data_IF_738672946217
#
_entry.id   IF_738672946217
#
_cell.length_a   1.000
_cell.length_b   1.000
_cell.length_c   1.000
_cell.angle_alpha   90.00
_cell.angle_beta   90.00
_cell.angle_gamma   90.00
#
_symmetry.space_group_name_H-M   'P 1'
#
loop_
_entity.id
_entity.type
_entity.pdbx_description
1 polymer ?
#
# COMPACT_ATOMS: atom_id res chain seq x y z
N UNK A 1 -11.64 1.52 5.01
CA UNK A 1 -11.03 2.20 4.39
C UNK A 1 -11.34 3.80 3.89
N UNK A 2 -11.29 4.80 4.44
CA UNK A 2 -11.63 6.17 4.00
C UNK A 2 -10.37 7.18 3.62
N UNK A 3 -10.50 6.86 2.39
CA UNK A 3 -9.77 7.81 1.36
C UNK A 3 -10.06 9.39 1.08
N UNK A 4 -8.99 10.31 1.19
CA UNK A 4 -9.08 11.58 1.56
C UNK A 4 -7.57 12.00 0.66
N UNK A 5 -7.79 13.70 -0.27
CA UNK A 5 -6.32 13.59 -1.02
C UNK A 5 -6.68 15.15 -0.18
N UNK A 6 -6.23 15.64 1.09
CA UNK A 6 -6.44 17.12 1.69
C UNK A 6 -5.74 18.16 1.02
N UNK A 7 -5.11 17.64 0.74
CA UNK A 7 -3.46 18.83 0.25
C UNK A 7 -2.83 18.10 -1.24
N UNK A 8 -2.09 19.27 -1.87
CA UNK A 8 -1.20 19.26 -3.11
C UNK A 8 0.04 19.47 -2.42
N UNK A 9 1.37 19.15 -2.92
CA UNK A 9 2.17 20.11 -2.85
C UNK A 9 3.40 19.58 -4.42
N UNK A 10 4.44 20.61 -4.43
CA UNK A 10 5.25 20.64 -4.87
C UNK A 10 6.49 20.09 -5.11
N UNK A 11 7.04 18.98 -5.60
CA UNK A 11 7.67 18.28 -5.49
C UNK A 11 9.13 18.17 -6.62
N UNK A 12 10.47 17.83 -6.31
CA UNK A 12 11.36 17.69 -7.23
C UNK A 12 11.39 16.62 -7.54
N UNK A 13 11.73 16.38 -9.04
CA UNK A 13 12.36 14.70 -9.47
C UNK A 13 13.83 14.77 -9.07
N UNK A 14 14.75 13.68 -8.91
CA UNK A 14 16.03 13.59 -9.07
C UNK A 14 16.69 14.52 -10.13
N UNK A 15 16.18 14.74 -11.61
CA UNK A 15 16.74 15.51 -12.11
C UNK A 15 16.50 17.24 -11.93
N UNK A 16 16.00 16.94 -10.91
CA UNK A 16 15.40 18.90 -10.33
C UNK A 16 14.02 19.50 -11.22
N UNK A 17 13.50 18.30 -11.99
CA UNK A 17 12.17 19.13 -12.95
C UNK A 17 10.92 18.95 -11.46
N UNK A 18 10.05 19.76 -11.37
CA UNK A 18 9.07 19.97 -10.60
C UNK A 18 8.24 19.34 -10.88
N UNK A 19 7.11 18.92 -9.84
CA UNK A 19 5.83 18.32 -9.90
C UNK A 19 4.91 18.08 -9.33
N UNK A 20 3.45 18.06 -9.37
CA UNK A 20 2.71 18.33 -8.27
C UNK A 20 2.96 16.87 -7.72
N UNK A 21 2.42 16.38 -6.30
CA UNK A 21 2.12 15.77 -5.27
C UNK A 21 0.63 15.19 -5.03
N UNK A 22 -0.04 14.63 -5.10
CA UNK A 22 -1.26 14.07 -4.43
C UNK A 22 -1.07 13.91 -2.90
N UNK A 23 -1.25 13.76 -1.96
CA UNK A 23 -1.31 13.84 -0.39
C UNK A 23 -2.43 12.71 -0.16
N UNK A 24 -2.22 11.70 -0.62
CA UNK A 24 -3.48 10.23 -0.13
C UNK A 24 -3.43 10.13 1.17
N UNK A 25 -4.45 10.34 1.75
CA UNK A 25 -4.62 10.45 3.62
C UNK A 25 -5.58 8.97 3.16
N UNK A 26 -5.55 7.97 4.38
CA UNK A 26 -6.14 6.71 4.57
C UNK A 26 -6.66 7.03 6.04
N UNK A 27 -7.68 6.92 6.68
CA UNK A 27 -8.46 7.08 8.01
C UNK A 27 -7.58 8.23 8.42
N UNK A 28 -7.34 9.80 8.05
CA UNK A 28 -7.16 10.57 8.28
C UNK A 28 -5.44 10.62 8.27
N UNK A 29 -4.80 9.38 7.74
CA UNK A 29 -3.49 10.12 8.25
C UNK A 29 -2.63 9.45 7.35
N UNK A 30 -1.95 10.43 6.56
CA UNK A 30 -1.20 10.08 5.61
C UNK A 30 -0.47 9.00 4.96
N UNK A 31 -1.35 8.23 3.66
CA UNK A 31 -0.69 6.88 3.33
C UNK A 31 0.29 6.82 2.69
N UNK A 32 0.31 7.73 1.29
CA UNK A 32 1.20 7.86 0.31
C UNK A 32 1.07 9.45 -0.30
N UNK A 33 2.49 9.70 -1.30
CA UNK A 33 2.31 10.52 -1.82
C UNK A 33 2.78 10.71 -3.66
N UNK A 34 1.39 10.60 -4.18
CA UNK A 34 1.93 10.21 -5.65
C UNK A 34 1.54 11.26 -6.96
N UNK A 35 2.40 11.44 -8.27
CA UNK A 35 2.12 12.35 -8.99
C UNK A 35 0.94 11.94 -10.03
N UNK A 36 -0.03 12.33 -10.68
CA UNK A 36 -1.05 11.91 -11.43
C UNK A 36 -0.59 11.33 -12.25
N UNK A 37 0.18 11.13 -13.04
CA UNK A 37 0.85 10.22 -13.85
C UNK A 37 1.20 8.69 -13.22
N UNK A 38 0.92 8.40 -12.06
CA UNK A 38 1.48 7.54 -11.18
C UNK A 38 -0.92 6.54 -11.38
N UNK A 39 -1.35 7.60 -10.98
CA UNK A 39 -2.59 7.57 -10.36
C UNK A 39 -3.13 6.70 -11.82
N UNK A 40 -2.87 7.34 -12.73
CA UNK A 40 -2.91 7.31 -14.28
C UNK A 40 -2.79 5.92 -14.63
N UNK A 41 -1.75 5.62 -14.52
CA UNK A 41 -0.95 4.31 -15.04
C UNK A 41 -1.54 3.51 -14.09
N UNK A 42 -2.04 3.54 -12.79
CA UNK A 42 -3.20 2.75 -12.03
C UNK A 42 -4.50 2.72 -13.36
N UNK A 43 -5.11 3.66 -13.37
CA UNK A 43 -6.30 3.34 -14.51
C UNK A 43 -6.27 2.62 -15.35
N UNK A 44 -5.32 3.17 -16.06
CA UNK A 44 -5.06 2.59 -17.69
C UNK A 44 -4.81 0.91 -17.31
N UNK A 45 -3.95 0.50 -16.24
CA UNK A 45 -4.26 -1.30 -15.62
C UNK A 45 -5.43 -1.78 -15.10
N UNK A 46 -6.27 -1.10 -14.53
CA UNK A 46 -7.55 -1.54 -14.03
C UNK A 46 -8.54 -1.26 -15.13
N UNK A 47 -8.34 -0.06 -16.08
CA UNK A 47 -9.41 -0.14 -17.42
C UNK A 47 -8.99 -1.16 -18.63
N UNK A 48 -7.49 -2.20 -18.35
CA UNK A 48 -6.83 -3.00 -19.69
C UNK A 48 -7.99 -4.01 -18.90
N UNK A 49 -8.17 -4.25 -17.42
CA UNK A 49 -8.07 -5.58 -16.73
C UNK A 49 -9.73 -5.71 -16.91
N UNK A 50 -10.71 -4.77 -16.40
CA UNK A 50 -11.97 -4.98 -16.00
C UNK A 50 -12.83 -4.28 -17.32
N UNK A 51 -12.68 -3.28 -17.93
CA UNK A 51 -12.83 -2.94 -19.42
C UNK A 51 -13.71 -1.30 -18.82
N UNK A 52 -13.98 -0.57 -19.82
CA UNK A 52 -14.57 0.60 -19.40
C UNK A 52 -15.72 1.13 -18.51
N UNK A 53 -16.71 -0.09 -18.36
CA UNK A 53 -17.93 -0.15 -17.88
C UNK A 53 -17.74 0.05 -16.65
N UNK A 54 -16.86 -0.59 -15.85
CA UNK A 54 -16.43 -0.71 -14.03
C UNK A 54 -15.70 0.45 -14.21
N UNK A 55 -14.92 1.33 -14.66
CA UNK A 55 -13.92 2.32 -14.59
C UNK A 55 -14.68 3.52 -13.80
N UNK A 56 -14.31 4.11 -12.63
CA UNK A 56 -14.83 5.18 -12.16
C UNK A 56 -14.28 6.05 -13.28
N UNK A 57 -14.64 7.68 -13.49
CA UNK A 57 -14.37 8.50 -14.28
C UNK A 57 -12.72 9.45 -13.99
N UNK A 58 -12.11 9.17 -14.65
CA UNK A 58 -10.75 9.48 -14.18
C UNK A 58 -10.26 10.84 -14.95
N UNK A 59 -9.69 11.81 -14.48
CA UNK A 59 -9.24 12.86 -14.70
C UNK A 59 -8.64 13.73 -16.34
N UNK A 60 -8.71 14.25 -16.87
CA UNK A 60 -8.28 14.52 -18.00
C UNK A 60 -6.70 14.81 -17.85
N UNK A 61 -6.11 14.41 -19.25
CA UNK A 61 -4.93 14.60 -19.32
C UNK A 61 -5.20 15.95 -19.95
N UNK A 62 -4.07 17.14 -19.30
CA UNK A 62 -3.71 18.45 -19.72
C UNK A 62 -2.90 18.21 -20.52
N UNK A 63 -2.47 18.85 -22.12
CA UNK A 63 -1.54 19.03 -22.40
C UNK A 63 -0.28 20.71 -21.84
N UNK A 64 -0.97 21.69 -21.10
CA UNK A 64 -0.18 22.69 -20.85
C UNK A 64 -0.14 22.14 -19.10
N UNK A 65 0.88 23.31 -18.31
CA UNK A 65 0.96 23.15 -16.80
C UNK A 65 -0.82 23.69 -16.21
N UNK A 66 -0.79 22.95 -14.91
CA UNK A 66 -2.12 23.29 -14.87
C UNK A 66 -1.74 25.17 -13.80
N UNK A 67 -2.65 25.82 -13.91
CA UNK A 67 -2.77 26.79 -12.69
C UNK A 67 -3.32 26.09 -11.58
N UNK A 68 -3.04 27.02 -10.34
CA UNK A 68 -3.41 26.73 -8.87
C UNK A 68 -5.16 25.95 -8.69
N UNK A 69 -6.03 26.59 -9.57
CA UNK A 69 -7.20 25.78 -9.66
C UNK A 69 -7.37 24.24 -10.36
N UNK A 70 -6.81 24.81 -11.28
CA UNK A 70 -7.22 23.45 -12.09
C UNK A 70 -6.22 22.52 -11.29
N UNK A 71 -4.87 22.51 -10.46
CA UNK A 71 -4.34 21.50 -9.45
C UNK A 71 -5.75 21.20 -8.46
N UNK A 72 -6.06 22.26 -7.81
CA UNK A 72 -7.40 21.84 -6.83
C UNK A 72 -8.52 20.99 -7.57
N UNK A 73 -9.22 21.44 -8.61
CA UNK A 73 -10.13 20.82 -9.60
C UNK A 73 -9.72 19.38 -9.84
N UNK A 74 -8.75 19.16 -10.36
CA UNK A 74 -8.23 17.72 -10.30
C UNK A 74 -7.70 17.11 -9.18
N UNK A 75 -7.40 17.50 -8.01
CA UNK A 75 -7.05 16.95 -6.89
C UNK A 75 -8.70 16.47 -6.20
N UNK A 76 -9.33 17.13 -6.04
CA UNK A 76 -11.29 16.74 -5.24
C UNK A 76 -11.50 15.56 -6.77
N UNK A 77 -10.81 15.68 -8.23
CA UNK A 77 -11.77 14.73 -9.18
C UNK A 77 -10.69 13.35 -8.46
N UNK A 78 -9.17 13.27 -8.81
CA UNK A 78 -8.88 12.23 -7.86
C UNK A 78 -9.07 11.51 -6.57
N UNK A 79 -9.71 12.55 -5.42
CA UNK A 79 -10.19 12.15 -4.17
C UNK A 79 -11.94 11.16 -4.48
N UNK A 80 -12.45 11.56 -5.61
CA UNK A 80 -13.69 10.88 -5.64
C UNK A 80 -13.58 9.98 -6.50
N UNK A 81 -12.43 9.76 -7.00
CA UNK A 81 -11.86 8.40 -8.02
C UNK A 81 -11.02 7.42 -7.35
N UNK A 82 -10.48 7.65 -6.23
CA UNK A 82 -9.72 6.83 -5.36
C UNK A 82 -11.17 6.68 -4.26
N UNK A 83 -12.09 7.12 -4.36
CA UNK A 83 -13.38 6.80 -3.14
C UNK A 83 -13.82 5.57 -4.00
N UNK A 84 -14.18 6.08 -5.12
CA UNK A 84 -14.88 4.87 -5.81
C UNK A 84 -14.24 4.07 -6.25
N UNK A 85 -12.86 3.32 -6.57
CA UNK A 85 -12.41 2.58 -6.77
C UNK A 85 -12.44 1.76 -5.28
N UNK A 86 -12.43 2.07 -4.22
CA UNK A 86 -12.37 1.38 -3.58
C UNK A 86 -13.48 0.68 -2.31
N UNK A 87 -14.77 1.94 -2.98
CA UNK A 87 -16.08 1.60 -2.59
C UNK A 87 -16.64 0.23 -3.44
N UNK A 88 -15.88 -0.02 -4.76
CA UNK A 88 -16.29 -0.95 -5.88
C UNK A 88 -15.67 -2.36 -5.23
N UNK A 89 -16.71 -3.03 -4.85
CA UNK A 89 -16.03 -4.71 -4.73
C UNK A 89 -15.36 -5.10 -5.55
N UNK A 90 -15.54 -5.19 -6.50
CA UNK A 90 -14.33 -5.93 -7.39
C UNK A 90 -13.04 -5.00 -7.11
N UNK A 91 -12.70 -4.08 -7.37
CA UNK A 91 -11.29 -3.32 -7.97
C UNK A 91 -11.30 -3.12 -6.62
N UNK A 92 -11.78 -2.38 -5.49
CA UNK A 92 -11.47 -2.23 -4.08
C UNK A 92 -10.30 -3.56 -3.42
N UNK A 93 -10.66 -4.64 -3.45
CA UNK A 93 -10.33 -6.33 -2.97
C UNK A 93 -9.54 -6.45 -4.83
N UNK A 94 -9.21 -5.66 -5.44
CA UNK A 94 -8.39 -6.56 -6.63
C UNK A 94 -6.94 -6.09 -6.43
N UNK A 95 -5.97 -6.91 -6.68
CA UNK A 95 -4.72 -7.21 -5.90
C UNK A 95 -3.84 -6.05 -6.66
N UNK A 96 -4.13 -5.35 -7.85
CA UNK A 96 -3.48 -4.64 -8.52
C UNK A 96 -3.97 -2.91 -7.73
N UNK A 97 -5.03 -2.92 -7.44
CA UNK A 97 -5.65 -1.60 -6.88
C UNK A 97 -3.96 -2.20 -5.29
N UNK A 98 -4.60 -2.65 -4.62
CA UNK A 98 -3.52 -2.35 -3.20
C UNK A 98 -2.36 -2.96 -3.27
N UNK A 99 -2.25 -3.60 -4.45
CA UNK A 99 0.16 -3.86 -4.62
C UNK A 99 -0.03 -2.18 -5.03
N UNK A 100 -0.52 -1.46 -5.85
CA UNK A 100 -0.35 -0.36 -5.99
C UNK A 100 0.05 0.73 -4.68
N UNK A 101 -0.88 1.21 -4.19
CA UNK A 101 -1.16 1.30 -2.84
C UNK A 101 0.02 0.91 -1.68
N UNK A 102 0.62 -0.11 -1.55
CA UNK A 102 1.50 -0.84 -0.94
C UNK A 102 3.13 0.13 -1.28
N UNK A 103 2.92 -0.34 -2.68
CA UNK A 103 4.48 0.48 -3.24
C UNK A 103 4.74 1.73 -3.01
N UNK A 104 3.32 2.40 -3.34
CA UNK A 104 3.00 4.09 -3.25
C UNK A 104 3.57 4.15 -1.77
N UNK A 105 3.02 3.48 -0.41
CA UNK A 105 3.50 3.83 0.44
C UNK A 105 4.82 3.49 0.81
N UNK A 106 5.41 2.81 0.49
CA UNK A 106 6.57 2.60 0.86
C UNK A 106 7.51 3.88 0.21
N UNK A 107 7.62 3.96 -1.18
CA UNK A 107 7.96 5.20 -2.10
C UNK A 107 8.00 6.85 -1.50
N UNK A 108 6.91 6.69 -0.82
CA UNK A 108 6.63 8.16 -0.13
C UNK A 108 7.55 8.26 1.37
N UNK A 109 7.20 6.73 1.96
CA UNK A 109 8.14 6.87 3.70
C UNK A 109 9.80 6.79 3.12
N UNK A 110 10.31 6.69 2.23
CA UNK A 110 11.69 6.69 1.74
C UNK A 110 12.06 6.08 2.83
N UNK A 111 11.63 4.46 3.19
CA UNK A 111 12.00 3.45 4.05
C UNK A 111 12.94 2.62 3.33
N UNK A 112 14.50 2.84 3.45
CA UNK A 112 15.30 1.91 2.81
C UNK A 112 14.80 0.51 3.29
N UNK A 113 14.77 0.07 2.13
CA UNK A 113 14.48 -1.66 2.16
C UNK A 113 16.03 -2.22 2.93
N UNK A 114 15.58 -2.57 4.54
CA UNK A 114 16.71 -3.08 5.55
C UNK A 114 16.45 -4.55 5.43
N UNK A 115 17.84 -4.86 5.41
CA UNK A 115 17.56 -6.28 5.77
C UNK A 115 17.59 -6.36 7.44
N UNK A 116 16.39 -6.98 8.10
CA UNK A 116 16.58 -6.66 9.46
C UNK A 116 15.57 -7.97 9.84
N UNK A 117 16.41 -8.50 11.18
CA UNK A 117 15.86 -9.77 11.64
C UNK A 117 14.71 -9.45 12.41
N UNK A 118 14.06 -10.75 12.40
CA UNK A 118 12.07 -10.72 12.91
C UNK A 118 12.59 -11.70 14.01
N UNK A 119 11.89 -11.84 15.15
CA UNK A 119 11.75 -13.29 16.09
C UNK A 119 10.65 -13.62 16.16
N UNK A 120 10.30 -14.50 15.40
CA UNK A 120 8.83 -15.28 15.15
C UNK A 120 8.40 -16.05 16.58
N UNK A 121 7.04 -15.48 17.65
CA UNK A 121 6.96 -16.79 18.38
C UNK A 121 6.52 -18.22 17.94
N UNK A 122 6.69 -19.16 18.20
CA UNK A 122 5.83 -20.55 17.86
C UNK A 122 4.85 -20.70 18.94
N UNK A 123 3.81 -21.68 18.83
CA UNK A 123 3.12 -22.22 19.30
C UNK A 123 3.09 -23.16 20.86
N UNK A 124 4.15 -23.77 20.13
CA UNK A 124 5.59 -24.25 21.04
C UNK A 124 6.33 -23.54 22.20
N UNK A 125 6.34 -22.04 22.48
CA UNK A 125 6.86 -21.38 23.10
C UNK A 125 8.09 -21.04 22.81
N UNK A 126 8.67 -21.49 21.49
CA UNK A 126 9.90 -21.24 21.24
C UNK A 126 10.54 -19.98 19.89
N UNK A 127 11.53 -19.61 19.96
CA UNK A 127 11.35 -18.31 19.17
C UNK A 127 12.01 -18.64 18.14
N UNK A 128 11.58 -18.37 16.74
CA UNK A 128 12.50 -18.41 15.81
C UNK A 128 13.48 -16.80 15.35
N UNK A 129 13.99 -16.76 14.74
CA UNK A 129 14.94 -15.96 14.19
C UNK A 129 14.46 -15.80 12.48
N UNK A 130 14.37 -15.04 11.69
CA UNK A 130 14.30 -15.16 10.21
C UNK A 130 14.65 -13.76 9.65
N UNK A 131 15.76 -13.55 8.91
CA UNK A 131 16.24 -11.94 8.08
C UNK A 131 15.30 -12.01 7.10
N UNK A 132 14.80 -10.88 6.96
CA UNK A 132 13.46 -10.21 6.30
C UNK A 132 14.20 -8.89 5.86
N UNK A 133 13.20 -8.32 4.61
CA UNK A 133 13.30 -7.23 4.60
C UNK A 133 12.19 -6.71 4.97
N UNK A 134 12.32 -5.34 5.37
CA UNK A 134 11.27 -4.29 6.13
C UNK A 134 10.05 -4.16 4.61
N UNK A 135 10.60 -4.38 3.48
CA UNK A 135 9.32 -4.55 2.34
C UNK A 135 8.51 -5.32 2.19
N UNK A 136 9.07 -7.36 2.97
CA UNK A 136 8.29 -7.81 2.84
C UNK A 136 7.30 -8.24 3.36
N UNK A 137 5.88 -8.59 2.50
CA UNK A 137 4.94 -9.08 2.86
C UNK A 137 4.62 -10.20 3.66
N UNK A 138 3.43 -10.65 4.33
CA UNK A 138 3.14 -11.82 5.34
C UNK A 138 3.49 -13.05 4.63
N UNK A 139 3.22 -13.14 3.59
CA UNK A 139 3.61 -14.16 2.78
C UNK A 139 4.78 -14.76 2.29
N UNK A 140 5.74 -13.45 2.35
CA UNK A 140 6.97 -13.68 2.21
C UNK A 140 7.90 -14.33 3.61
N UNK A 141 7.11 -13.53 5.04
CA UNK A 141 7.79 -13.77 6.05
C UNK A 141 7.53 -15.07 6.24
N UNK A 142 6.07 -15.81 6.16
CA UNK A 142 5.93 -17.23 6.55
C UNK A 142 6.38 -18.13 5.66
N UNK A 143 6.89 -18.04 4.25
CA UNK A 143 7.68 -18.56 3.73
C UNK A 143 9.03 -18.75 4.02
N UNK A 144 9.77 -17.51 4.48
CA UNK A 144 10.56 -17.63 5.21
C UNK A 144 10.82 -18.29 6.09
N UNK A 145 9.74 -18.41 7.36
CA UNK A 145 9.76 -19.08 8.82
C UNK A 145 9.86 -20.94 8.17
N UNK A 146 9.17 -20.71 7.39
CA UNK A 146 8.85 -22.49 6.83
C UNK A 146 10.11 -23.24 6.44
N UNK A 147 10.53 -22.53 5.90
CA UNK A 147 12.39 -22.75 4.93
C UNK A 147 12.99 -22.98 6.02
N UNK A 148 13.25 -21.70 7.18
CA UNK A 148 13.54 -21.98 8.48
C UNK A 148 13.12 -23.46 9.45
N UNK A 149 11.68 -23.62 9.30
CA UNK A 149 11.42 -24.91 10.27
C UNK A 149 11.79 -26.44 9.34
N UNK A 150 11.99 -25.76 8.36
CA UNK A 150 12.19 -27.35 7.48
C UNK A 150 10.45 -27.56 7.18
N UNK A 151 10.07 -27.18 7.29
CA UNK A 151 8.30 -27.17 7.07
C UNK A 151 7.90 -27.66 5.68
N UNK A 152 7.61 -28.87 5.28
CA UNK A 152 7.05 -29.40 3.32
C UNK A 152 6.06 -28.05 3.22
N UNK A 153 5.93 -28.00 2.01
CA UNK A 153 5.71 -26.78 1.26
C UNK A 153 4.01 -26.75 1.56
N UNK A 154 4.02 -27.77 1.02
CA UNK A 154 2.42 -28.52 1.05
C UNK A 154 1.81 -28.26 2.64
N UNK A 155 2.08 -27.94 3.88
CA UNK A 155 1.61 -27.41 4.56
C UNK A 155 1.66 -26.06 5.14
N UNK A 156 2.22 -25.16 4.13
CA UNK A 156 2.63 -23.80 4.50
C UNK A 156 1.45 -23.12 4.75
N UNK A 157 0.49 -23.71 3.84
CA UNK A 157 -1.04 -23.22 3.49
C UNK A 157 -2.34 -23.20 5.09
N UNK A 158 -1.56 -24.12 6.26
CA UNK A 158 -2.54 -24.19 7.02
C UNK A 158 -1.87 -23.46 8.18
N UNK A 159 -0.76 -22.20 8.19
CA UNK A 159 -0.17 -20.84 8.64
C UNK A 159 -0.54 -20.02 8.62
N UNK A 160 -0.24 -19.20 9.88
CA UNK A 160 -0.80 -17.67 9.56
C UNK A 160 -0.01 -17.05 10.68
N UNK A 161 0.72 -15.81 10.31
CA UNK A 161 1.14 -15.00 11.14
C UNK A 161 0.44 -13.99 12.11
N UNK A 162 0.83 -14.04 13.28
CA UNK A 162 -0.48 -12.79 13.98
C UNK A 162 0.57 -11.88 14.83
N UNK A 163 -0.29 -10.24 15.05
CA UNK A 163 1.06 -9.91 15.39
C UNK A 163 0.73 -9.53 17.09
N UNK A 164 1.92 -9.57 17.75
CA UNK A 164 1.58 -10.14 19.35
C UNK A 164 1.87 -8.58 19.92
N UNK A 165 1.69 -8.19 20.69
CA UNK A 165 1.38 -7.31 21.97
C UNK A 165 1.83 -7.64 23.39
N UNK A 166 2.94 -7.64 23.60
CA UNK A 166 3.71 -7.58 25.19
C UNK A 166 2.72 -6.57 25.87
N UNK A 167 2.28 -6.87 26.56
CA UNK A 167 1.22 -5.60 27.94
C UNK A 167 2.45 -5.93 29.09
N UNK A 168 3.10 -4.86 29.44
CA UNK A 168 4.28 -4.61 30.79
C UNK A 168 3.57 -5.74 32.12
N UNK A 169 2.62 -6.49 32.03
CA UNK A 169 2.65 -7.30 32.99
C UNK A 169 2.62 -8.97 32.34
N UNK A 170 3.49 -8.88 31.47
CA UNK A 170 3.68 -10.24 30.41
C UNK A 170 2.82 -11.10 30.22
N UNK A 171 1.35 -10.44 30.16
CA UNK A 171 0.64 -10.75 29.53
C UNK A 171 0.92 -10.94 27.92
N UNK A 172 0.39 -11.72 26.83
CA UNK A 172 0.01 -11.46 25.07
C UNK A 172 -0.82 -11.56 24.79
N UNK A 173 -1.35 -10.49 23.80
CA UNK A 173 -2.89 -10.62 22.92
C UNK A 173 -2.19 -10.22 21.67
N UNK A 174 -3.14 -11.27 20.62
CA UNK A 174 -2.95 -11.12 19.39
C UNK A 174 -3.93 -10.55 19.03
N UNK A 175 -2.99 -9.82 18.13
CA UNK A 175 -4.09 -8.78 17.39
C UNK A 175 -4.49 -9.14 15.79
N UNK A 176 -5.18 -9.52 14.95
CA UNK A 176 -5.75 -9.32 13.12
C UNK A 176 -5.44 -8.37 12.86
N UNK A 177 -4.64 -8.76 11.81
CA UNK A 177 -4.63 -7.34 10.73
C UNK A 177 -5.99 -7.30 10.15
N UNK A 178 -6.54 -5.76 10.59
CA UNK A 178 -7.87 -5.50 9.46
C UNK A 178 -7.38 -5.23 8.35
#
# INVERSE_FOLDING_TARGET
MHFSIPETEVRSDENGSTYVAYNIHVNGVLHCRVRYSQLLGLHEQIKKEYGNNVVPAFPPKKIFTLTPAEVDQRREQLEKYMQAVRQDPILGSSEMFNSFLRKAQQETQQIPTEEVQLEIYLSNGQKVKVNILTSDQTEDVLEAVASKLDLPDELVGYFSLFLVQERGDGGCTCEYNI
#
